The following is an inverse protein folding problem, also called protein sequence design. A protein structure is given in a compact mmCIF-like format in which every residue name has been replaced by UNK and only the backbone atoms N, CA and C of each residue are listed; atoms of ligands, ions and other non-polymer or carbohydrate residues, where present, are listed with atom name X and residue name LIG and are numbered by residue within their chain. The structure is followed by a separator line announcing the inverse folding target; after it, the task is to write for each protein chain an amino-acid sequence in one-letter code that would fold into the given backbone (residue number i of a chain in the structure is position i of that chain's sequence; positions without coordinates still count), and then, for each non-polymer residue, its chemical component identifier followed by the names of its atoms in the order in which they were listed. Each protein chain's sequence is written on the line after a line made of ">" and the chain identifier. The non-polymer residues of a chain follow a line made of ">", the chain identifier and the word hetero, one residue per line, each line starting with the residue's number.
data_IF_699236352936
#
_entry.id   IF_699236352936
#
_cell.length_a   1.000
_cell.length_b   1.000
_cell.length_c   1.000
_cell.angle_alpha   90.00
_cell.angle_beta   90.00
_cell.angle_gamma   90.00
#
_symmetry.space_group_name_H-M   'P 1'
#
loop_
_entity.id
_entity.type
_entity.pdbx_description
1 polymer ?
#
# COMPACT_ATOMS: atom_id res chain seq x y z
N UNK A 1 14.42 -36.23 -7.07
CA UNK A 1 14.62 -35.21 -7.91
C UNK A 1 14.54 -33.90 -7.52
N UNK A 2 15.52 -33.11 -8.10
CA UNK A 2 15.96 -31.56 -8.09
C UNK A 2 15.00 -30.56 -8.06
N UNK A 3 14.93 -29.78 -7.35
CA UNK A 3 13.53 -28.74 -6.92
C UNK A 3 13.33 -27.95 -8.45
N UNK A 4 14.26 -27.52 -8.93
CA UNK A 4 14.35 -27.00 -10.85
C UNK A 4 13.74 -27.64 -11.74
N UNK A 5 14.06 -29.14 -11.25
CA UNK A 5 12.96 -30.30 -12.40
C UNK A 5 11.49 -30.28 -12.13
N UNK A 6 11.74 -30.13 -11.03
CA UNK A 6 9.76 -30.54 -11.12
C UNK A 6 8.73 -29.71 -10.88
N UNK A 7 9.68 -28.07 -10.46
CA UNK A 7 9.51 -27.15 -10.74
C UNK A 7 8.99 -26.64 -12.74
N UNK A 8 10.47 -27.18 -13.30
CA UNK A 8 10.35 -27.07 -14.89
C UNK A 8 8.80 -27.70 -15.34
N UNK A 9 8.58 -28.98 -14.63
CA UNK A 9 7.68 -29.63 -15.20
C UNK A 9 6.61 -28.93 -15.13
N UNK A 10 6.04 -27.75 -14.82
CA UNK A 10 4.49 -27.21 -14.32
C UNK A 10 4.67 -26.00 -14.34
N UNK A 11 5.82 -25.23 -14.86
CA UNK A 11 6.01 -23.79 -14.72
C UNK A 11 7.15 -23.88 -15.93
N UNK A 12 6.63 -23.53 -16.91
CA UNK A 12 7.47 -22.86 -18.34
C UNK A 12 8.92 -21.72 -18.52
N UNK A 13 8.27 -20.93 -16.86
CA UNK A 13 9.28 -19.96 -16.58
C UNK A 13 10.01 -20.23 -15.60
N UNK A 14 11.34 -20.83 -15.62
CA UNK A 14 12.24 -21.52 -14.10
C UNK A 14 13.44 -21.45 -14.10
N UNK A 15 13.98 -20.95 -13.61
CA UNK A 15 15.25 -20.54 -13.10
C UNK A 15 15.90 -20.36 -11.88
N UNK A 16 17.99 -20.51 -12.14
CA UNK A 16 18.40 -20.15 -10.89
C UNK A 16 17.72 -18.70 -10.64
N UNK A 17 17.86 -18.23 -8.54
CA UNK A 17 17.49 -16.90 -8.39
C UNK A 17 19.05 -16.71 -8.52
N UNK A 18 19.50 -15.00 -8.82
CA UNK A 18 20.40 -14.23 -8.46
C UNK A 18 20.26 -13.49 -7.29
N UNK A 19 21.93 -13.01 -7.00
CA UNK A 19 21.93 -12.66 -5.98
C UNK A 19 21.29 -10.73 -5.83
N UNK A 20 21.62 -10.35 -7.09
CA UNK A 20 20.65 -8.94 -7.55
C UNK A 20 19.01 -8.93 -7.01
N UNK A 21 18.39 -10.36 -7.12
CA UNK A 21 17.01 -10.56 -6.71
C UNK A 21 16.58 -10.63 -5.19
N UNK A 22 17.68 -10.37 -4.35
CA UNK A 22 17.70 -10.85 -3.28
C UNK A 22 16.50 -9.88 -2.15
N UNK A 23 15.67 -10.29 -1.26
CA UNK A 23 14.96 -9.71 -0.46
C UNK A 23 16.18 -9.30 0.53
N UNK A 24 15.98 -7.99 0.31
CA UNK A 24 16.87 -7.35 1.95
C UNK A 24 18.51 -8.39 2.03
N UNK A 25 18.41 -8.67 0.98
CA UNK A 25 20.14 -9.32 1.64
C UNK A 25 19.93 -10.92 1.53
N UNK A 26 19.13 -11.37 1.60
CA UNK A 26 18.38 -12.82 1.43
C UNK A 26 18.21 -13.04 -0.34
N UNK A 27 19.00 -14.39 -0.32
CA UNK A 27 18.88 -14.75 -1.71
C UNK A 27 18.60 -15.48 -1.99
N UNK A 28 17.75 -15.59 -3.09
CA UNK A 28 16.62 -16.73 -3.65
C UNK A 28 17.49 -18.13 -4.35
N UNK A 29 17.31 -19.38 -4.31
CA UNK A 29 18.17 -20.32 -4.59
C UNK A 29 17.33 -20.35 -6.49
N UNK A 30 15.85 -20.52 -6.69
CA UNK A 30 15.22 -20.49 -7.85
C UNK A 30 14.08 -19.31 -7.51
N UNK A 31 14.00 -18.85 -9.00
CA UNK A 31 12.95 -18.18 -9.79
C UNK A 31 11.90 -18.89 -10.43
N UNK A 32 10.72 -18.58 -10.27
CA UNK A 32 9.36 -19.69 -11.18
C UNK A 32 8.60 -18.28 -11.89
N UNK A 33 8.06 -18.03 -12.71
CA UNK A 33 6.79 -17.53 -13.33
C UNK A 33 6.06 -17.96 -13.53
N UNK A 34 5.15 -18.42 -13.33
CA UNK A 34 3.70 -18.60 -13.64
C UNK A 34 3.13 -17.68 -14.41
N UNK A 35 2.32 -18.34 -15.82
CA UNK A 35 1.54 -17.31 -16.46
C UNK A 35 0.11 -17.31 -16.18
N UNK A 36 -0.42 -18.15 -15.21
CA UNK A 36 -1.69 -18.09 -14.78
C UNK A 36 -2.06 -18.97 -13.29
N UNK A 37 -3.37 -18.71 -12.93
CA UNK A 37 -3.96 -19.57 -11.84
C UNK A 37 -3.15 -21.06 -11.34
N UNK A 38 -3.29 -21.71 -12.58
CA UNK A 38 -3.23 -23.32 -12.57
C UNK A 38 -1.64 -23.33 -12.30
N UNK A 39 -0.89 -22.90 -12.80
CA UNK A 39 0.38 -22.84 -13.57
C UNK A 39 0.97 -22.37 -11.86
N UNK A 40 0.72 -21.25 -11.29
CA UNK A 40 0.86 -20.88 -9.99
C UNK A 40 0.15 -21.90 -8.72
N UNK A 41 -0.84 -22.68 -9.50
CA UNK A 41 -0.80 -23.54 -7.92
C UNK A 41 -0.48 -25.02 -7.55
N UNK A 42 0.60 -25.25 -9.12
CA UNK A 42 1.21 -25.95 -9.38
C UNK A 42 2.08 -25.69 -8.85
N UNK A 43 3.03 -25.00 -8.96
CA UNK A 43 4.38 -24.05 -8.19
C UNK A 43 4.23 -24.06 -6.99
N UNK A 44 3.11 -23.84 -6.61
CA UNK A 44 2.93 -23.74 -4.86
C UNK A 44 3.08 -25.44 -4.31
N UNK A 45 1.88 -26.43 -4.78
CA UNK A 45 2.25 -27.29 -4.80
C UNK A 45 3.78 -28.37 -4.59
N UNK A 46 4.65 -28.04 -5.80
CA UNK A 46 5.97 -28.57 -5.64
C UNK A 46 6.93 -28.08 -4.32
N UNK A 47 6.50 -26.43 -3.81
CA UNK A 47 7.06 -26.29 -3.27
C UNK A 47 7.08 -26.84 -1.87
N UNK A 48 5.56 -26.86 -1.71
CA UNK A 48 4.72 -27.52 -0.45
C UNK A 48 5.66 -28.66 -0.35
N UNK A 49 5.33 -29.97 -1.36
CA UNK A 49 5.59 -30.82 -1.25
C UNK A 49 7.57 -31.12 -0.63
N UNK A 50 8.09 -30.28 -1.59
CA UNK A 50 9.81 -30.24 -1.27
C UNK A 50 10.05 -28.87 0.41
N UNK A 51 8.68 -28.28 0.17
CA UNK A 51 9.64 -27.92 2.10
C UNK A 51 10.03 -26.45 1.76
N UNK A 52 10.00 -26.19 -0.10
CA UNK A 52 10.50 -24.89 -0.08
C UNK A 52 9.95 -23.31 0.58
N UNK A 53 10.75 -22.30 0.97
CA UNK A 53 10.16 -20.99 1.26
C UNK A 53 10.04 -20.41 0.24
N UNK A 54 8.92 -19.85 -0.02
CA UNK A 54 8.08 -19.36 -0.98
C UNK A 54 8.34 -17.53 -0.70
N UNK A 55 8.72 -16.66 -1.54
CA UNK A 55 8.44 -14.88 -1.41
C UNK A 55 7.96 -14.49 -3.15
N UNK A 56 6.03 -14.14 -2.96
CA UNK A 56 6.00 -13.48 -3.79
C UNK A 56 7.07 -12.71 -4.34
N UNK A 57 6.86 -11.99 -5.84
CA UNK A 57 7.31 -10.88 -6.21
C UNK A 57 6.70 -10.24 -7.15
N UNK A 58 6.52 -9.35 -6.78
CA UNK A 58 6.15 -7.85 -8.36
C UNK A 58 6.67 -7.25 -8.87
N UNK A 59 6.64 -6.19 -9.54
CA UNK A 59 8.17 -5.16 -10.14
C UNK A 59 8.96 -4.77 -8.94
N UNK A 60 8.89 -4.98 -7.62
CA UNK A 60 9.68 -5.07 -6.67
C UNK A 60 9.93 -3.59 -6.08
N UNK A 61 9.27 -2.56 -6.18
CA UNK A 61 8.78 -1.43 -5.92
C UNK A 61 8.52 -1.17 -4.54
N UNK A 62 8.54 -2.18 -3.57
CA UNK A 62 8.38 -2.12 -2.25
C UNK A 62 9.09 -3.73 -1.57
N UNK A 63 9.95 -4.51 -1.70
CA UNK A 63 10.35 -5.87 -1.66
C UNK A 63 11.29 -5.26 -0.53
N UNK A 64 11.80 -4.01 -0.51
CA UNK A 64 12.46 -3.36 0.61
C UNK A 64 11.58 -3.10 2.10
N UNK A 65 10.39 -3.26 1.76
CA UNK A 65 8.98 -2.47 3.22
C UNK A 65 8.94 -4.03 4.04
N UNK A 66 9.03 -3.93 5.67
CA UNK A 66 9.45 -4.82 6.12
C UNK A 66 10.26 -5.60 7.19
N UNK A 67 10.78 -6.82 7.40
CA UNK A 67 11.57 -7.14 7.91
C UNK A 67 12.21 -8.53 6.31
N UNK A 68 13.65 -8.70 6.56
CA UNK A 68 14.04 -10.01 5.59
C UNK A 68 13.29 -10.94 5.91
N UNK A 69 12.76 -11.88 5.04
CA UNK A 69 12.48 -13.26 5.28
C UNK A 69 13.24 -14.24 6.01
N UNK A 70 13.20 -15.01 6.27
CA UNK A 70 14.30 -16.25 7.37
C UNK A 70 14.89 -16.95 6.16
N UNK A 71 14.26 -16.86 4.87
CA UNK A 71 14.59 -17.59 4.03
C UNK A 71 13.73 -17.53 2.36
N UNK A 72 14.80 -17.70 1.66
CA UNK A 72 13.94 -17.56 0.07
C UNK A 72 14.44 -18.69 -0.65
N UNK A 73 13.50 -20.28 -0.51
CA UNK A 73 14.07 -21.41 -1.49
C UNK A 73 13.73 -21.12 -2.89
N UNK A 74 12.55 -20.33 -2.95
CA UNK A 74 11.70 -19.81 -4.43
C UNK A 74 11.15 -18.42 -4.43
N UNK A 75 11.17 -17.67 -5.32
CA UNK A 75 10.88 -16.49 -5.77
C UNK A 75 10.04 -16.80 -6.57
N UNK A 76 8.48 -16.44 -5.98
CA UNK A 76 7.48 -16.68 -7.31
C UNK A 76 7.33 -15.23 -7.58
N UNK A 77 7.77 -14.93 -9.24
CA UNK A 77 7.56 -14.00 -9.74
C UNK A 77 6.49 -13.91 -10.76
N UNK A 78 5.19 -13.02 -11.00
CA UNK A 78 4.20 -12.87 -11.33
C UNK A 78 4.09 -11.70 -12.32
N UNK A 79 4.82 -11.12 -12.82
CA UNK A 79 4.93 -10.62 -14.37
C UNK A 79 4.80 -11.02 -14.88
N UNK A 80 4.05 -12.72 -15.44
CA UNK A 80 3.52 -13.03 -16.46
C UNK A 80 2.13 -13.42 -16.24
N UNK A 81 1.49 -12.58 -15.48
CA UNK A 81 0.47 -12.68 -14.64
C UNK A 81 -0.16 -11.20 -15.15
N UNK A 82 0.20 -10.11 -16.57
CA UNK A 82 0.01 -9.09 -16.27
C UNK A 82 -1.52 -8.81 -16.70
N UNK A 83 -2.55 -9.85 -17.66
CA UNK A 83 -3.75 -9.48 -18.05
C UNK A 83 -4.92 -8.54 -17.25
N UNK A 84 -5.58 -7.81 -18.18
CA UNK A 84 -6.99 -7.36 -17.58
C UNK A 84 -7.99 -8.59 -18.09
N UNK A 85 -8.58 -9.23 -16.91
CA UNK A 85 -9.27 -10.37 -17.45
C UNK A 85 -10.21 -10.20 -17.81
N UNK A 86 -11.09 -9.26 -16.98
CA UNK A 86 -12.44 -8.74 -17.59
C UNK A 86 -12.39 -6.93 -16.90
N UNK A 87 -13.17 -6.05 -17.70
CA UNK A 87 -13.83 -4.72 -17.66
C UNK A 87 -15.33 -4.78 -18.06
N UNK A 88 -16.09 -5.13 -16.95
CA UNK A 88 -17.46 -4.60 -16.60
C UNK A 88 -17.92 -3.64 -16.43
N UNK A 89 -17.28 -2.47 -17.92
CA UNK A 89 -17.80 -0.63 -17.48
C UNK A 89 -19.43 -0.79 -17.10
N UNK A 90 -20.35 -1.81 -17.39
CA UNK A 90 -21.61 -1.21 -16.85
C UNK A 90 -21.59 -1.28 -15.54
N UNK A 91 -21.44 -2.08 -15.19
CA UNK A 91 -20.97 -2.54 -13.58
C UNK A 91 -20.30 -1.64 -12.66
N UNK A 92 -19.24 -0.98 -13.35
CA UNK A 92 -17.90 -0.47 -12.43
C UNK A 92 -17.12 -1.12 -11.83
N UNK A 93 -17.18 -2.48 -12.56
CA UNK A 93 -15.85 -3.93 -12.04
C UNK A 93 -14.86 -3.84 -12.92
N UNK A 94 -13.96 -4.25 -12.91
CA UNK A 94 -12.60 -4.68 -13.12
C UNK A 94 -12.10 -5.82 -12.55
N UNK A 95 -11.60 -6.86 -13.62
CA UNK A 95 -10.77 -7.87 -12.95
C UNK A 95 -9.40 -8.29 -13.72
N UNK A 96 -8.36 -7.59 -13.19
CA UNK A 96 -6.74 -7.91 -13.30
C UNK A 96 -5.98 -8.95 -12.18
N UNK A 97 -4.66 -8.82 -13.31
CA UNK A 97 -3.93 -10.27 -12.62
C UNK A 97 -3.07 -9.67 -12.30
N UNK A 98 -2.56 -9.93 -11.12
CA UNK A 98 -1.30 -9.31 -10.22
C UNK A 98 -0.03 -9.02 -10.44
N UNK A 99 0.44 -9.31 -11.74
CA UNK A 99 1.37 -8.69 -12.36
C UNK A 99 1.09 -7.53 -13.25
N UNK A 100 0.31 -7.12 -12.95
CA UNK A 100 -0.63 -6.16 -13.93
C UNK A 100 -0.05 -4.69 -13.50
N UNK A 101 0.55 -3.57 -13.73
CA UNK A 101 1.29 -2.53 -13.34
C UNK A 101 0.19 -1.58 -13.21
N UNK A 102 -0.07 -0.95 -12.39
CA UNK A 102 -1.18 0.25 -11.92
C UNK A 102 -1.50 1.18 -12.93
N UNK A 103 -0.25 1.37 -13.62
CA UNK A 103 -0.50 2.32 -14.23
C UNK A 103 -1.08 2.26 -16.04
N UNK A 104 -0.84 0.86 -16.32
CA UNK A 104 -1.44 -0.02 -17.73
C UNK A 104 -2.86 -0.50 -16.83
N UNK A 105 -3.76 -0.64 -15.91
CA UNK A 105 -4.10 -0.56 -15.56
C UNK A 105 -5.39 0.70 -15.55
N UNK A 106 -4.31 1.41 -15.22
CA UNK A 106 -5.71 3.05 -14.88
C UNK A 106 -5.50 3.29 -16.34
N UNK A 107 -4.95 2.81 -17.41
CA UNK A 107 -4.74 3.36 -18.86
C UNK A 107 -5.88 3.02 -19.79
N UNK A 108 -6.26 1.57 -19.20
CA UNK A 108 -7.47 0.73 -19.91
C UNK A 108 -8.42 0.73 -19.41
N UNK A 109 -8.53 1.29 -18.63
CA UNK A 109 -9.86 1.67 -17.37
C UNK A 109 -10.05 2.71 -18.43
N UNK A 110 -9.64 4.14 -18.63
CA UNK A 110 -9.80 5.37 -18.99
C UNK A 110 -10.38 5.38 -20.14
N UNK A 111 -9.98 4.36 -21.15
CA UNK A 111 -10.46 4.35 -22.17
C UNK A 111 -12.41 4.43 -22.04
N UNK A 112 -12.78 3.76 -20.91
CA UNK A 112 -14.31 3.37 -20.84
C UNK A 112 -14.62 4.72 -20.38
N UNK A 113 -13.43 5.85 -19.66
CA UNK A 113 -13.64 7.07 -18.88
C UNK A 113 -14.39 6.27 -17.12
N UNK A 114 -13.66 5.54 -17.41
CA UNK A 114 -13.50 4.92 -15.65
C UNK A 114 -11.99 4.91 -15.13
N UNK A 115 -11.92 4.72 -13.89
CA UNK A 115 -10.77 4.81 -13.26
C UNK A 115 -10.78 3.94 -11.53
N UNK A 116 -9.79 3.19 -11.92
CA UNK A 116 -9.38 2.59 -10.09
C UNK A 116 -9.31 3.73 -9.39
N UNK A 117 -9.94 4.24 -8.10
CA UNK A 117 -10.05 5.83 -7.26
C UNK A 117 -8.81 4.65 -6.16
N UNK A 118 -7.36 4.96 -6.37
CA UNK A 118 -6.50 4.37 -6.03
C UNK A 118 -5.58 5.00 -6.28
N UNK A 119 -4.49 6.03 -5.72
CA UNK A 119 -3.07 6.46 -6.15
C UNK A 119 -1.85 5.35 -6.36
N UNK A 120 -1.38 6.04 -7.27
CA UNK A 120 -0.28 5.18 -7.00
C UNK A 120 1.54 6.23 -6.78
N UNK A 121 1.80 5.94 -5.48
CA UNK A 121 2.72 6.84 -4.85
C UNK A 121 4.54 6.29 -5.31
N UNK A 122 4.31 5.31 -5.52
CA UNK A 122 5.46 4.51 -6.37
C UNK A 122 5.07 4.31 -7.93
N UNK A 123 5.45 4.68 -8.85
CA UNK A 123 5.28 3.80 -10.53
C UNK A 123 5.68 2.61 -10.12
N UNK A 124 4.83 1.96 -11.60
CA UNK A 124 5.36 0.50 -11.47
C UNK A 124 5.13 -0.43 -10.77
N UNK A 125 4.12 0.02 -9.88
CA UNK A 125 3.69 -0.88 -8.45
C UNK A 125 2.82 -1.79 -9.31
N UNK A 126 2.38 -3.36 -8.99
CA UNK A 126 1.59 -3.85 -9.65
C UNK A 126 0.20 -4.17 -8.80
N UNK A 127 -0.93 -4.37 -9.36
CA UNK A 127 -2.26 -4.86 -8.69
C UNK A 127 -1.97 -5.70 -7.39
N UNK A 128 -0.67 -7.08 -7.53
CA UNK A 128 -0.85 -7.61 -6.52
C UNK A 128 0.46 -7.04 -5.11
N UNK A 129 1.26 -6.34 -5.63
CA UNK A 129 2.19 -5.66 -4.77
C UNK A 129 1.42 -4.34 -4.01
N UNK A 130 0.31 -3.87 -4.67
CA UNK A 130 -0.26 -2.70 -4.37
C UNK A 130 -1.63 -3.25 -3.06
N UNK A 131 -1.85 -3.98 -3.32
CA UNK A 131 -2.84 -5.52 -2.15
C UNK A 131 -1.67 -5.88 -1.16
N UNK A 132 -0.95 -6.49 -1.42
CA UNK A 132 0.10 -6.77 -0.12
C UNK A 132 0.46 -5.97 0.46
N UNK A 133 0.93 -5.33 0.21
CA UNK A 133 1.53 -3.67 1.03
C UNK A 133 0.29 -2.67 1.68
N UNK A 134 -1.11 -2.71 1.10
CA UNK A 134 -2.53 -2.11 1.76
C UNK A 134 -1.42 -0.71 1.13
N UNK A 135 -0.91 -0.17 0.17
CA UNK A 135 -0.22 1.09 -0.23
C UNK A 135 -1.66 1.97 -0.88
N UNK A 136 -1.78 3.62 -0.30
CA UNK A 136 -2.52 4.22 -0.72
C UNK A 136 -1.92 5.23 -0.47
N UNK A 137 -2.80 6.52 -1.23
CA UNK A 137 -2.41 7.92 -1.51
C UNK A 137 -3.68 8.61 -0.74
N UNK A 138 -3.28 9.70 -1.21
CA UNK A 138 -4.74 11.14 -0.63
C UNK A 138 -6.40 10.69 -0.86
N UNK A 139 -6.44 10.29 -1.94
CA UNK A 139 -7.55 9.52 -2.75
C UNK A 139 -8.93 8.99 -1.60
N UNK A 140 -7.23 8.27 -0.47
CA UNK A 140 -8.14 7.38 0.74
C UNK A 140 -9.10 8.42 1.21
N UNK A 141 -8.66 9.52 1.25
CA UNK A 141 -10.17 9.97 2.33
C UNK A 141 -11.24 10.26 1.80
N UNK A 142 -11.45 9.87 0.57
CA UNK A 142 -13.29 9.60 -0.03
C UNK A 142 -13.15 8.44 -0.20
N UNK A 143 -12.10 7.40 -1.00
CA UNK A 143 -12.05 6.17 -1.79
C UNK A 143 -12.06 5.07 -0.85
N UNK A 144 -11.20 5.43 0.26
CA UNK A 144 -10.43 4.43 1.03
C UNK A 144 -9.49 3.85 0.44
N UNK A 145 -8.61 2.34 0.71
CA UNK A 145 -7.75 1.87 0.55
C UNK A 145 -7.45 1.01 -0.30
N UNK A 146 -6.69 0.06 -1.08
CA UNK A 146 -6.99 -1.52 -1.38
C UNK A 146 -8.12 -2.63 -0.98
N UNK A 147 -8.07 -2.20 0.11
CA UNK A 147 -8.90 -3.01 1.40
C UNK A 147 -10.38 -2.50 1.31
N UNK A 148 -10.44 -1.64 0.59
CA UNK A 148 -12.34 -1.19 0.56
C UNK A 148 -12.44 -1.14 -1.09
N UNK A 149 -11.44 -1.43 -2.07
CA UNK A 149 -11.66 -1.18 -3.54
C UNK A 149 -11.86 -2.72 -4.10
N UNK A 150 -11.08 -3.55 -3.48
CA UNK A 150 -11.29 -5.23 -3.95
C UNK A 150 -12.34 -5.83 -3.22
N UNK A 151 -13.25 -6.31 -4.48
CA UNK A 151 -14.02 -7.14 -4.42
C UNK A 151 -14.45 -8.68 -4.35
N UNK A 152 -13.38 -8.63 -4.56
CA UNK A 152 -13.26 -9.96 -5.15
C UNK A 152 -11.76 -10.82 -5.49
N UNK A 153 -11.28 -11.43 -4.87
CA UNK A 153 -9.81 -11.98 -4.96
C UNK A 153 -9.50 -13.50 -4.88
N UNK A 154 -8.85 -13.89 -6.00
CA UNK A 154 -7.88 -15.68 -6.53
C UNK A 154 -6.83 -15.44 -5.97
N UNK A 155 -6.40 -16.48 -4.84
CA UNK A 155 -5.25 -16.56 -4.17
C UNK A 155 -4.85 -18.19 -4.25
N UNK A 156 -3.35 -18.41 -4.40
CA UNK A 156 -3.00 -19.52 -4.80
C UNK A 156 -2.63 -19.94 -2.79
N UNK A 157 -2.83 -21.10 -2.20
CA UNK A 157 -2.54 -20.99 -0.95
C UNK A 157 -0.77 -21.44 -0.55
N UNK A 158 -0.38 -21.97 0.55
CA UNK A 158 0.89 -22.81 1.00
C UNK A 158 1.04 -24.13 0.27
N UNK A 159 -0.57 -24.54 0.04
CA UNK A 159 -0.48 -25.97 0.19
C UNK A 159 -0.84 -26.32 -1.63
N UNK A 160 -0.83 -25.06 -2.50
CA UNK A 160 -1.37 -24.86 -4.11
C UNK A 160 -2.88 -25.30 -3.95
N UNK A 161 -3.49 -25.04 -2.96
CA UNK A 161 -5.16 -24.81 -3.00
C UNK A 161 -5.33 -23.65 -4.10
N UNK A 162 -6.30 -23.12 -4.92
CA UNK A 162 -6.56 -21.55 -5.34
C UNK A 162 -8.02 -21.61 -4.45
N UNK A 163 -8.00 -20.60 -3.86
CA UNK A 163 -8.66 -20.16 -2.96
C UNK A 163 -9.77 -18.86 -3.56
N UNK A 164 -10.76 -18.50 -3.27
CA UNK A 164 -11.83 -17.51 -3.89
C UNK A 164 -12.93 -16.96 -3.09
N UNK A 165 -12.76 -15.38 -3.29
CA UNK A 165 -13.59 -14.59 -2.32
C UNK A 165 -13.99 -13.67 -3.02
N UNK A 166 -15.14 -12.95 -2.68
CA UNK A 166 -15.99 -12.28 -3.33
C UNK A 166 -16.75 -12.51 -4.18
N UNK A 167 -16.78 -11.35 -5.08
CA UNK A 167 -17.56 -11.29 -6.62
C UNK A 167 -18.01 -10.36 -7.10
N UNK A 168 -18.33 -9.73 -8.48
CA UNK A 168 -18.60 -8.70 -9.33
C UNK A 168 -19.64 -8.09 -8.69
N UNK A 169 -20.39 -8.72 -7.61
CA UNK A 169 -21.43 -7.57 -6.89
C UNK A 169 -20.72 -6.99 -5.67
N UNK A 170 -21.38 -5.63 -5.54
CA UNK A 170 -21.24 -4.76 -4.61
C UNK A 170 -21.21 -4.93 -3.19
N UNK A 171 -22.52 -5.40 -3.17
CA UNK A 171 -22.78 -5.78 -1.94
C UNK A 171 -22.77 -8.06 -1.80
N UNK A 172 -21.78 -8.31 -1.29
CA UNK A 172 -21.71 -9.36 -0.87
C UNK A 172 -21.75 -10.07 0.44
N UNK A 173 -22.88 -10.85 0.92
CA UNK A 173 -23.01 -11.07 2.50
C UNK A 173 -22.83 -12.70 3.10
N UNK A 174 -21.91 -13.62 1.65
CA UNK A 174 -21.60 -14.71 2.18
C UNK A 174 -20.16 -15.39 1.98
N UNK A 175 -19.62 -15.61 3.01
CA UNK A 175 -18.14 -15.79 2.77
C UNK A 175 -17.26 -15.04 3.63
N UNK A 176 -15.96 -15.10 3.85
CA UNK A 176 -15.14 -14.49 4.48
C UNK A 176 -14.39 -13.24 3.68
N UNK A 177 -14.17 -11.87 4.01
CA UNK A 177 -13.68 -10.56 3.13
C UNK A 177 -12.25 -11.31 2.77
N UNK A 178 -12.02 -11.72 1.87
CA UNK A 178 -10.20 -12.12 1.88
C UNK A 178 -9.29 -10.95 1.37
N UNK A 179 -10.05 -10.05 0.58
CA UNK A 179 -9.58 -8.92 -0.24
C UNK A 179 -9.26 -7.82 1.39
N UNK A 180 -10.19 -7.81 2.14
CA UNK A 180 -9.52 -7.08 3.61
C UNK A 180 -8.66 -7.67 4.47
N UNK A 181 -8.32 -9.23 4.54
CA UNK A 181 -7.35 -9.85 4.82
C UNK A 181 -5.79 -9.91 4.22
N UNK A 182 -6.20 -10.13 2.68
CA UNK A 182 -4.26 -9.80 2.26
C UNK A 182 -4.03 -8.69 1.63
N UNK A 183 -5.15 -7.52 2.18
CA UNK A 183 -4.39 -5.92 2.34
C UNK A 183 -3.54 -5.77 3.03
N UNK A 184 -2.34 -5.24 3.17
CA UNK A 184 -1.12 -5.46 3.81
C UNK A 184 -0.91 -6.70 4.85
N UNK A 185 -0.97 -7.81 3.60
CA UNK A 185 -0.39 -8.96 4.20
C UNK A 185 0.61 -9.57 4.06
N UNK A 186 1.42 -8.89 3.26
CA UNK A 186 3.12 -8.60 2.35
C UNK A 186 3.18 -10.28 2.55
N UNK A 187 2.73 -11.27 1.29
CA UNK A 187 3.00 -11.95 1.10
C UNK A 187 2.72 -12.84 1.82
N UNK A 188 1.94 -13.35 3.20
CA UNK A 188 2.57 -14.04 3.76
C UNK A 188 1.33 -14.83 4.33
N UNK A 189 0.54 -14.89 3.27
CA UNK A 189 -1.28 -15.48 3.98
C UNK A 189 -1.26 -16.17 1.98
N UNK A 190 -0.57 -16.08 1.21
CA UNK A 190 -0.96 -16.62 -0.28
C UNK A 190 -0.29 -15.56 -1.08
N UNK A 191 0.08 -16.43 -2.27
CA UNK A 191 -0.02 -15.63 -3.83
C UNK A 191 -1.22 -15.34 -4.44
N UNK A 192 -0.86 -13.74 -4.36
CA UNK A 192 -2.09 -13.08 -4.94
C UNK A 192 -2.16 -13.43 -6.56
N UNK A 193 -3.41 -13.92 -7.06
CA UNK A 193 -3.24 -14.26 -8.93
C UNK A 193 -4.09 -13.64 -9.26
N UNK A 194 -5.30 -12.53 -8.92
CA UNK A 194 -5.79 -11.71 -9.78
C UNK A 194 -6.96 -11.06 -8.59
N UNK A 195 -7.77 -9.65 -8.62
CA UNK A 195 -8.62 -9.18 -8.00
C UNK A 195 -9.30 -8.19 -9.04
N UNK A 196 -10.47 -8.63 -8.24
CA UNK A 196 -11.72 -8.01 -8.35
C UNK A 196 -11.53 -6.48 -7.86
N UNK A 197 -11.93 -5.51 -8.71
CA UNK A 197 -11.72 -4.06 -8.22
C UNK A 197 -13.34 -3.58 -8.49
N UNK A 198 -14.08 -2.58 -7.68
CA UNK A 198 -15.18 -1.30 -7.15
C UNK A 198 -14.29 -0.45 -8.65
N UNK A 199 -14.72 0.09 -9.25
CA UNK A 199 -14.48 1.38 -10.17
C UNK A 199 -15.37 2.52 -9.83
N UNK A 200 -15.04 3.34 -10.77
CA UNK A 200 -15.27 4.89 -10.20
C UNK A 200 -15.01 6.06 -11.47
N UNK A 201 -16.41 5.95 -12.00
CA UNK A 201 -15.82 7.57 -13.16
C UNK A 201 -14.65 8.32 -13.02
N UNK A 202 -13.94 8.50 -14.11
CA UNK A 202 -13.57 9.51 -14.10
C UNK A 202 -13.82 10.87 -14.01
N UNK A 203 -13.80 11.60 -13.37
CA UNK A 203 -14.22 13.21 -13.05
C UNK A 203 -14.19 13.37 -13.72
N UNK A 204 -15.37 15.09 -14.83
CA UNK A 204 -14.66 15.84 -15.14
C UNK A 204 -13.90 16.96 -15.44
N UNK A 205 -14.34 17.23 -14.39
CA UNK A 205 -13.48 18.49 -13.49
C UNK A 205 -12.48 17.85 -12.42
N UNK A 206 -11.94 18.44 -12.55
CA UNK A 206 -10.79 18.64 -11.08
C UNK A 206 -10.01 20.07 -10.38
N UNK A 207 -10.13 20.24 -9.49
CA UNK A 207 -9.60 21.69 -8.56
C UNK A 207 -8.76 21.34 -7.71
N UNK A 208 -7.21 22.10 -7.80
CA UNK A 208 -6.51 21.59 -6.54
C UNK A 208 -6.22 23.18 -5.53
N UNK A 209 -7.24 23.19 -4.60
CA UNK A 209 -6.91 24.58 -3.52
C UNK A 209 -5.76 24.05 -2.62
N UNK A 210 -4.69 24.60 -2.74
CA UNK A 210 -3.84 24.61 -2.12
C UNK A 210 -3.21 26.29 -1.32
N UNK A 211 -2.98 25.98 0.26
CA UNK A 211 -2.18 27.29 1.06
C UNK A 211 -0.65 26.22 1.94
N UNK A 212 -0.50 28.26 1.95
CA UNK A 212 0.87 27.76 2.87
C UNK A 212 0.71 28.27 4.39
N UNK A 213 1.13 27.38 4.91
CA UNK A 213 1.13 26.96 6.61
C UNK A 213 2.08 27.43 7.30
N UNK A 214 2.51 27.58 8.68
CA UNK A 214 3.80 28.32 8.84
C UNK A 214 3.38 27.44 10.62
N UNK A 215 4.22 26.09 10.57
CA UNK A 215 4.23 25.78 11.77
C UNK A 215 3.18 24.46 11.75
N UNK A 216 3.32 23.99 13.48
CA UNK A 216 2.53 22.94 13.42
C UNK A 216 0.63 23.44 13.50
N UNK A 217 0.29 24.29 14.67
CA UNK A 217 -1.11 24.96 14.57
C UNK A 217 -1.61 25.57 14.01
N UNK A 218 -1.06 26.35 12.63
CA UNK A 218 -1.82 26.63 11.79
C UNK A 218 -2.12 25.85 10.30
N UNK A 219 -1.12 24.56 10.72
CA UNK A 219 -0.85 23.22 9.93
C UNK A 219 -2.46 22.19 10.40
N UNK A 220 -2.85 22.24 11.57
CA UNK A 220 -3.65 21.80 12.11
C UNK A 220 -5.20 22.08 12.11
N UNK A 221 -5.19 23.60 12.14
CA UNK A 221 -6.42 24.51 11.94
C UNK A 221 -6.59 24.40 10.45
N UNK A 222 -5.64 24.77 9.32
CA UNK A 222 -6.06 24.48 8.61
C UNK A 222 -6.84 23.01 7.74
N UNK A 223 -6.27 22.10 8.10
CA UNK A 223 -6.45 20.65 7.50
C UNK A 223 -8.16 20.63 8.88
N UNK A 224 -7.77 21.07 10.07
CA UNK A 224 -9.32 20.87 10.38
C UNK A 224 -10.74 21.75 10.43
N UNK A 225 -10.28 22.72 9.81
CA UNK A 225 -11.38 23.51 9.07
C UNK A 225 -11.71 22.95 7.86
N UNK A 226 -11.32 22.49 6.43
CA UNK A 226 -11.83 22.15 5.79
C UNK A 226 -12.50 20.38 5.86
N UNK A 227 -11.97 20.05 6.87
CA UNK A 227 -12.23 18.03 7.32
C UNK A 227 -13.82 19.01 8.39
N UNK A 228 -13.72 19.96 8.79
CA UNK A 228 -15.74 20.34 9.47
C UNK A 228 -16.41 20.91 8.22
N UNK A 229 -16.20 21.13 6.93
CA UNK A 229 -16.71 22.32 5.89
C UNK A 229 -17.83 21.39 5.88
N UNK A 230 -18.68 22.21 5.01
CA UNK A 230 -19.80 21.22 4.12
C UNK A 230 -19.31 21.03 2.49
N UNK A 231 -17.76 21.07 2.13
CA UNK A 231 -17.48 20.67 0.94
C UNK A 231 -17.34 19.76 0.56
N UNK A 232 -16.85 18.78 1.74
CA UNK A 232 -16.85 17.27 1.11
C UNK A 232 -15.76 17.00 0.59
N UNK A 233 -14.39 17.47 0.28
CA UNK A 233 -13.42 16.45 -0.83
C UNK A 233 -13.05 15.66 -0.78
N UNK A 234 -12.71 15.90 -1.98
CA UNK A 234 -12.71 13.92 -2.60
C UNK A 234 -10.48 13.52 -1.77
N UNK A 235 -9.60 14.79 -1.71
CA UNK A 235 -8.63 14.65 -0.88
C UNK A 235 -8.29 15.55 -0.16
N UNK A 236 -7.65 15.47 1.17
CA UNK A 236 -6.88 16.16 1.98
C UNK A 236 -5.69 15.93 2.14
N UNK A 237 -4.60 16.75 2.16
CA UNK A 237 -3.02 16.16 2.26
C UNK A 237 -2.15 17.67 3.25
N UNK A 238 -1.82 17.50 4.44
CA UNK A 238 -0.62 18.47 4.59
C UNK A 238 0.85 17.83 4.03
N UNK A 239 1.48 18.24 3.47
CA UNK A 239 2.94 18.05 2.89
C UNK A 239 3.78 19.33 3.70
N UNK A 240 5.24 18.66 4.17
CA UNK A 240 6.55 19.43 4.63
C UNK A 240 6.65 20.31 3.44
N UNK A 241 7.46 21.48 3.53
CA UNK A 241 7.70 21.63 4.98
C UNK A 241 6.42 22.71 5.03
N UNK A 242 5.26 22.54 4.73
CA UNK A 242 4.06 23.34 5.05
C UNK A 242 3.00 23.61 3.84
N UNK A 243 2.13 22.94 3.39
CA UNK A 243 1.05 23.27 2.14
C UNK A 243 0.14 21.97 2.72
N UNK A 244 -0.93 22.63 2.84
CA UNK A 244 -2.03 22.07 3.15
C UNK A 244 -2.42 22.72 1.81
N UNK A 245 -2.93 21.31 0.85
CA UNK A 245 -4.09 20.78 -0.33
C UNK A 245 -5.15 20.19 0.04
N UNK A 246 -5.68 20.57 -1.13
CA UNK A 246 -7.39 19.92 -1.18
C UNK A 246 -7.83 19.59 -2.51
N UNK A 247 -8.09 18.46 -2.79
CA UNK A 247 -8.07 18.36 -4.05
C UNK A 247 -10.11 18.25 -4.29
N UNK A 248 -10.50 18.84 -5.15
CA UNK A 248 -11.59 19.09 -5.46
C UNK A 248 -12.22 17.95 -7.25
N UNK A 249 -13.32 17.13 -7.14
CA UNK A 249 -13.55 16.51 -8.01
C UNK A 249 -15.00 16.60 -8.54
N UNK A 250 -15.21 16.54 -9.46
CA UNK A 250 -16.65 16.49 -10.02
C UNK A 250 -17.38 16.94 -11.33
N UNK A 251 -18.26 17.55 -11.53
CA UNK A 251 -18.67 18.40 -12.76
C UNK A 251 -17.79 19.94 -12.47
N UNK A 252 -17.75 20.73 -13.87
CA UNK A 252 -17.07 21.47 -13.24
C UNK A 252 -17.92 23.02 -12.64
N UNK A 253 -18.89 23.28 -13.32
CA UNK A 253 -19.44 24.11 -11.84
C UNK A 253 -19.68 23.89 -10.29
N UNK A 254 -19.87 22.91 -10.33
CA UNK A 254 -20.21 22.58 -8.76
C UNK A 254 -18.34 22.24 -8.13
N UNK A 255 -16.98 21.93 -9.01
CA UNK A 255 -15.51 22.42 -8.77
C UNK A 255 -15.48 23.36 -8.47
N UNK A 256 -15.62 24.31 -9.41
CA UNK A 256 -15.61 25.99 -9.37
C UNK A 256 -15.84 26.82 -8.24
N UNK A 257 -17.25 26.19 -8.02
CA UNK A 257 -17.93 27.05 -6.44
C UNK A 257 -17.07 26.03 -5.07
N UNK A 258 -17.42 25.20 -5.23
CA UNK A 258 -16.62 24.61 -4.02
C UNK A 258 -15.12 24.96 -3.94
N UNK A 259 -14.31 25.33 -4.74
CA UNK A 259 -13.22 24.96 -4.89
C UNK A 259 -12.33 27.07 -4.74
N UNK A 260 -13.89 28.00 -4.49
CA UNK A 260 -13.55 28.90 -4.35
C UNK A 260 -13.93 29.30 -2.64
N UNK A 261 -14.92 28.10 -2.13
CA UNK A 261 -15.37 27.88 -0.87
C UNK A 261 -14.25 27.76 -0.23
N UNK A 262 -13.57 26.51 -0.49
CA UNK A 262 -12.58 26.08 0.08
C UNK A 262 -11.04 27.24 0.16
N UNK A 263 -11.26 27.58 -0.90
CA UNK A 263 -9.81 29.10 -1.50
C UNK A 263 -9.96 30.22 0.25
N UNK A 264 -11.50 30.31 0.44
CA UNK A 264 -12.27 31.55 1.35
C UNK A 264 -12.33 30.60 2.74
N UNK A 265 -11.88 29.74 3.19
CA UNK A 265 -11.88 29.36 4.44
C UNK A 265 -10.39 29.31 4.83
N UNK A 266 -9.22 29.10 3.75
CA UNK A 266 -8.31 28.90 3.79
C UNK A 266 -7.58 30.23 4.11
N UNK A 267 -8.20 31.19 3.15
CA UNK A 267 -7.56 32.58 3.50
C UNK A 267 -6.65 33.09 2.55
N UNK A 268 -6.69 34.53 2.39
CA UNK A 268 -5.41 34.80 1.47
C UNK A 268 -4.86 34.44 0.56
N UNK A 269 -4.04 33.25 1.51
CA UNK A 269 -3.08 32.47 1.14
C UNK A 269 -3.41 31.62 0.18
N UNK A 270 -4.79 31.25 -0.36
CA UNK A 270 -4.96 30.49 -0.95
C UNK A 270 -5.17 30.39 -2.20
N UNK A 271 -4.53 29.28 -3.02
CA UNK A 271 -4.20 29.17 -4.58
C UNK A 271 -5.04 28.13 -5.46
N UNK A 272 -5.92 28.24 -6.05
CA UNK A 272 -6.48 27.39 -7.30
C UNK A 272 -5.89 26.97 -8.17
N UNK A 273 -5.14 26.03 -8.67
CA UNK A 273 -5.13 25.46 -9.64
C UNK A 273 -5.49 23.71 -10.32
N UNK A 274 -5.56 24.16 -11.65
CA UNK A 274 -5.91 22.93 -12.48
C UNK A 274 -4.86 21.25 -12.21
N UNK A 275 -3.88 21.71 -11.53
CA UNK A 275 -2.96 20.50 -11.21
C UNK A 275 -2.24 20.64 -9.67
N UNK A 276 -2.06 19.38 -9.82
CA UNK A 276 -1.43 19.04 -7.99
C UNK A 276 -0.31 19.80 -7.73
N UNK A 277 0.08 20.14 -6.53
CA UNK A 277 0.64 21.33 -5.78
C UNK A 277 2.40 19.62 -5.70
N UNK A 278 3.17 20.59 -5.74
CA UNK A 278 4.92 19.61 -5.57
C UNK A 278 4.49 18.74 -4.25
N UNK A 279 4.54 17.92 -4.40
CA UNK A 279 5.12 16.37 -3.28
C UNK A 279 3.07 16.10 -3.37
N UNK A 280 2.47 16.11 -4.02
CA UNK A 280 1.33 15.71 -3.68
C UNK A 280 1.32 14.14 -4.22
N UNK A 281 0.68 13.19 -2.91
CA UNK A 281 0.25 11.99 -3.38
C UNK A 281 1.70 11.06 -3.53
N UNK A 282 3.00 11.88 -2.87
CA UNK A 282 4.55 11.14 -2.59
C UNK A 282 4.55 10.62 -1.27
N UNK A 283 5.44 9.50 -1.38
CA UNK A 283 6.07 9.86 -0.03
C UNK A 283 7.32 10.64 0.14
N UNK A 284 7.41 11.19 1.70
CA UNK A 284 8.12 11.96 2.18
C UNK A 284 9.55 11.34 1.48
N UNK A 285 10.53 12.26 1.08
CA UNK A 285 12.16 12.12 1.29
C UNK A 285 12.98 11.38 2.50
N UNK A 286 13.58 10.41 2.12
CA UNK A 286 14.39 10.00 3.17
C UNK A 286 14.99 8.78 2.94
N UNK A 287 15.52 8.03 3.92
CA UNK A 287 16.09 6.88 3.82
C UNK A 287 15.24 5.85 5.09
N UNK A 288 14.78 6.74 5.94
CA UNK A 288 13.92 5.64 6.49
C UNK A 288 12.51 5.84 6.25
N UNK A 289 11.59 5.11 5.96
CA UNK A 289 10.04 5.78 5.85
C UNK A 289 9.64 5.13 6.84
N UNK A 290 8.44 5.78 7.28
CA UNK A 290 8.01 5.74 8.78
C UNK A 290 6.51 5.74 8.25
N UNK A 291 5.04 4.80 8.41
CA UNK A 291 4.17 4.98 8.37
C UNK A 291 3.11 5.48 9.51
N UNK A 292 2.27 6.24 9.36
CA UNK A 292 1.98 6.87 10.68
C UNK A 292 0.53 6.97 10.77
N UNK A 293 -0.38 6.30 11.78
CA UNK A 293 -1.79 6.45 11.77
C UNK A 293 -2.32 7.16 13.27
N UNK A 294 -2.98 8.21 13.17
CA UNK A 294 -3.84 8.31 14.20
C UNK A 294 -5.12 9.51 13.61
N UNK A 295 -6.12 9.58 14.81
CA UNK A 295 -7.14 10.29 13.98
C UNK A 295 -6.21 12.13 13.98
N UNK A 296 -7.64 12.55 12.75
CA UNK A 296 -6.11 13.73 12.03
C UNK A 296 -6.27 14.79 13.00
N UNK A 297 -6.58 15.21 14.28
CA UNK A 297 -6.03 16.12 14.97
C UNK A 297 -4.70 15.78 15.55
N UNK A 298 -3.92 14.66 15.63
CA UNK A 298 -2.82 14.39 15.67
C UNK A 298 -1.69 14.99 15.21
N UNK A 299 -2.02 15.37 13.95
CA UNK A 299 -0.94 16.07 13.08
C UNK A 299 -0.26 17.32 13.62
N UNK A 300 -1.04 17.90 14.50
CA UNK A 300 -0.26 19.32 15.38
C UNK A 300 1.18 18.19 16.36
N UNK A 301 0.18 17.32 17.22
CA UNK A 301 1.66 17.12 18.11
C UNK A 301 2.63 16.02 17.29
N UNK A 302 2.53 15.07 16.42
CA UNK A 302 3.47 15.24 14.95
C UNK A 302 4.27 15.93 14.85
N UNK A 303 3.71 17.08 14.05
CA UNK A 303 4.63 18.03 13.58
C UNK A 303 5.62 18.75 14.81
N UNK A 304 4.72 18.89 15.92
CA UNK A 304 5.56 19.61 17.11
C UNK A 304 6.49 18.49 17.59
N UNK A 305 6.19 17.55 17.51
CA UNK A 305 7.46 16.85 17.49
C UNK A 305 8.83 16.06 17.06
N UNK A 306 8.39 16.34 15.72
CA UNK A 306 9.62 15.67 14.40
C UNK A 306 10.10 17.11 14.20
N UNK A 307 9.75 18.25 13.86
CA UNK A 307 10.16 19.82 13.82
C UNK A 307 10.29 19.85 12.36
N UNK A 308 10.56 20.57 12.03
CA UNK A 308 10.48 21.42 10.65
C UNK A 308 11.45 20.67 9.25
N UNK A 309 12.46 19.66 9.71
CA UNK A 309 13.68 19.55 9.06
C UNK A 309 13.23 18.05 8.75
N UNK A 310 12.04 17.47 9.46
CA UNK A 310 11.53 15.60 8.87
C UNK A 310 10.82 15.89 8.02
N UNK A 311 10.90 15.31 6.74
CA UNK A 311 9.49 15.39 6.09
C UNK A 311 8.50 14.37 6.68
N UNK A 312 7.27 14.86 6.25
CA UNK A 312 6.12 14.56 7.17
C UNK A 312 5.08 14.64 5.73
N UNK A 313 3.95 13.93 5.31
CA UNK A 313 3.37 13.70 4.35
C UNK A 313 1.50 13.28 5.50
N UNK A 314 0.29 14.08 5.51
CA UNK A 314 -0.46 13.94 6.47
C UNK A 314 -1.69 13.72 5.60
N UNK A 315 -2.65 12.49 5.75
CA UNK A 315 -3.80 12.65 4.92
C UNK A 315 -4.90 13.26 5.91
N UNK A 316 -5.66 13.76 5.19
CA UNK A 316 -7.56 13.89 6.21
C UNK A 316 -8.17 12.46 6.86
N UNK A 317 -7.78 11.81 6.12
CA UNK A 317 -7.98 10.24 6.96
C UNK A 317 -7.43 9.80 8.41
N UNK A 318 -5.95 10.63 8.78
CA UNK A 318 -5.77 10.36 9.82
C UNK A 318 -4.83 9.30 9.70
N UNK A 319 -3.91 9.34 8.07
CA UNK A 319 -2.80 8.36 8.03
C UNK A 319 -1.69 9.10 7.24
N UNK A 320 -0.35 9.39 7.88
CA UNK A 320 0.69 9.90 7.19
C UNK A 320 1.84 9.19 6.81
N UNK A 321 2.88 9.61 6.67
CA UNK A 321 4.46 8.89 6.02
C UNK A 321 5.34 10.27 6.54
N UNK A 322 6.38 9.46 7.08
CA UNK A 322 7.42 10.18 7.51
C UNK A 322 8.26 9.88 6.99
N UNK A 323 9.60 10.95 6.69
CA UNK A 323 10.76 10.62 5.92
C UNK A 323 11.73 10.94 6.65
N UNK A 324 13.02 10.05 7.38
CA UNK A 324 13.86 10.73 8.01
C UNK A 324 15.08 10.48 7.08
N UNK A 325 15.93 11.71 6.94
CA UNK A 325 16.78 12.05 6.06
C UNK A 325 17.60 10.71 6.04
N UNK A 326 18.74 11.19 4.96
CA UNK A 326 20.35 10.12 4.87
C UNK A 326 21.05 10.25 6.18
N UNK A 327 22.10 9.93 6.72
CA UNK A 327 22.73 10.08 7.36
C UNK A 327 22.72 10.37 9.38
N UNK A 328 21.11 10.15 9.64
CA UNK A 328 21.30 10.17 11.20
C UNK A 328 21.62 8.85 11.56
N UNK A 329 22.60 8.84 12.96
CA UNK A 329 22.68 7.32 13.35
C UNK A 329 21.31 6.59 13.84
N UNK A 330 21.37 5.17 13.88
CA UNK A 330 20.43 4.45 14.56
C UNK A 330 19.84 5.23 15.11
N UNK A 331 20.43 5.60 16.30
CA UNK A 331 20.14 5.97 17.45
C UNK A 331 19.20 6.97 17.07
N UNK A 332 19.33 8.17 16.75
CA UNK A 332 18.51 9.52 16.10
C UNK A 332 17.26 8.77 15.44
N UNK A 333 17.65 7.67 14.43
CA UNK A 333 15.79 7.50 14.12
C UNK A 333 15.31 6.55 15.11
N UNK A 334 15.72 5.94 15.96
CA UNK A 334 15.41 5.44 17.41
C UNK A 334 14.30 6.39 18.07
N UNK A 335 15.44 7.79 18.54
CA UNK A 335 14.48 8.60 19.33
C UNK A 335 13.20 9.64 18.05
N UNK A 336 13.56 9.52 17.52
CA UNK A 336 12.53 9.99 16.16
C UNK A 336 11.22 8.81 16.37
N UNK A 337 11.35 7.67 16.31
CA UNK A 337 10.53 6.58 16.28
C UNK A 337 9.83 6.58 17.30
N UNK A 338 10.59 6.78 18.34
CA UNK A 338 10.01 6.97 20.10
C UNK A 338 9.02 7.89 20.47
N UNK A 339 9.61 9.09 20.09
CA UNK A 339 9.05 10.82 19.92
C UNK A 339 7.62 10.21 19.41
N UNK A 340 8.02 9.89 18.35
CA UNK A 340 6.69 9.70 17.51
C UNK A 340 4.77 8.71 17.82
N UNK A 341 5.71 7.22 18.44
CA UNK A 341 5.25 6.34 19.18
C UNK A 341 4.35 6.70 20.26
N UNK A 342 5.09 7.48 21.11
CA UNK A 342 4.72 9.01 22.41
C UNK A 342 3.88 9.40 21.89
N UNK A 343 3.99 10.35 21.15
CA UNK A 343 2.70 11.34 20.28
C UNK A 343 1.57 11.06 19.70
N UNK A 344 1.49 9.56 19.20
CA UNK A 344 0.71 9.13 18.37
C UNK A 344 -0.31 8.04 19.19
N UNK A 345 0.28 7.81 20.85
CA UNK A 345 -0.38 6.99 21.27
C UNK A 345 -0.91 7.57 22.13
N UNK A 346 -1.29 9.06 22.31
CA UNK A 346 -2.09 9.52 23.08
C UNK A 346 -3.35 9.79 22.41
N UNK A 347 -3.73 9.60 21.22
CA UNK A 347 -4.56 9.29 20.25
C UNK A 347 -4.86 8.19 20.06
N UNK A 348 -4.24 7.25 20.32
CA UNK A 348 -4.95 5.93 20.15
C UNK A 348 -3.66 5.49 18.69
N UNK A 349 -3.22 5.94 18.39
CA UNK A 349 -2.70 5.89 16.94
C UNK A 349 -1.22 5.11 17.09
N UNK A 350 -0.37 5.00 15.81
CA UNK A 350 0.92 4.09 16.11
C UNK A 350 1.40 4.12 14.68
N UNK A 351 2.95 3.92 15.07
CA UNK A 351 3.68 4.23 14.03
C UNK A 351 5.03 3.23 13.81
N UNK A 352 4.46 2.57 12.65
CA UNK A 352 5.30 1.28 11.67
C UNK A 352 6.47 1.77 10.90
N UNK A 353 7.36 1.14 10.91
CA UNK A 353 8.76 1.33 9.73
C UNK A 353 8.51 0.75 8.64
N UNK A 354 8.13 1.39 7.50
CA UNK A 354 8.28 0.54 6.37
C UNK A 354 9.34 0.16 5.85
N UNK A 355 10.52 1.07 5.79
CA UNK A 355 11.98 0.83 5.13
C UNK A 355 12.60 1.16 5.71
N UNK A 356 14.09 0.79 6.07
CA UNK A 356 15.12 1.67 6.41
C UNK A 356 16.49 0.85 5.94
N UNK A 357 17.45 1.54 6.27
CA UNK A 357 18.96 0.60 5.77
C UNK A 357 18.98 -0.40 7.02
N UNK A 358 19.74 -1.36 7.06
CA UNK A 358 19.88 -2.63 7.33
C UNK A 358 20.77 -2.10 8.65
N UNK A 359 21.73 -1.55 8.97
CA UNK A 359 21.98 -0.20 10.26
C UNK A 359 21.42 -0.09 11.06
N UNK A 360 20.29 0.53 10.86
CA UNK A 360 19.04 1.10 11.49
C UNK A 360 17.68 0.24 11.77
N UNK A 361 17.69 -0.60 10.93
CA UNK A 361 16.71 -1.90 10.94
C UNK A 361 16.91 -2.72 12.65
N UNK A 362 18.22 -3.64 12.71
CA UNK A 362 18.79 -4.14 13.41
C UNK A 362 18.82 -3.61 14.78
N UNK A 363 18.64 -1.91 15.10
CA UNK A 363 18.90 -1.28 16.47
C UNK A 363 17.23 -0.89 16.61
N UNK A 364 16.09 -1.14 15.78
CA UNK A 364 14.95 -0.12 15.96
C UNK A 364 14.15 -1.71 16.14
N UNK A 365 12.52 -1.19 16.49
CA UNK A 365 11.45 -2.31 16.67
C UNK A 365 10.80 -1.39 15.50
N UNK A 366 10.79 -2.50 14.44
CA UNK A 366 10.49 -2.04 12.65
C UNK A 366 8.83 -1.46 13.18
N UNK A 367 8.13 -2.76 14.17
CA UNK A 367 6.62 -2.88 14.15
C UNK A 367 5.65 -2.10 15.26
N UNK A 368 6.71 -2.12 16.40
CA UNK A 368 6.28 -1.33 17.51
C UNK A 368 5.18 -2.01 18.35
N UNK A 369 3.95 -1.54 18.86
CA UNK A 369 2.93 -2.14 19.55
C UNK A 369 1.88 -2.80 18.40
N UNK A 370 2.05 -4.10 18.56
CA UNK A 370 0.99 -4.54 17.40
C UNK A 370 -0.74 -5.23 18.11
N UNK A 371 -1.73 -4.87 18.54
CA UNK A 371 -2.40 -5.49 19.01
C UNK A 371 -2.93 -6.38 18.17
N UNK A 372 -4.09 -7.85 18.85
CA UNK A 372 -4.31 -8.76 17.93
C UNK A 372 -2.83 -9.84 17.64
N UNK A 373 -1.54 -9.61 17.39
CA UNK A 373 -0.78 -10.83 17.09
C UNK A 373 -1.12 -11.83 17.10
N UNK A 374 -1.76 -12.47 18.32
CA UNK A 374 -1.85 -13.79 18.83
C UNK A 374 -3.28 -13.88 17.92
N UNK A 375 -3.88 -13.07 17.32
CA UNK A 375 -5.27 -13.42 16.23
C UNK A 375 -4.47 -13.69 15.15
N UNK A 376 -3.32 -12.48 14.51
CA UNK A 376 -2.60 -12.99 13.40
C UNK A 376 -1.88 -14.01 12.64
N UNK A 377 -1.29 -14.90 14.15
CA UNK A 377 -0.79 -15.94 14.50
C UNK A 377 -1.50 -17.44 13.80
N UNK A 378 -2.64 -16.79 14.47
CA UNK A 378 -3.61 -17.73 14.35
C UNK A 378 -3.89 -18.41 12.76
N UNK A 379 -4.28 -17.24 12.05
CA UNK A 379 -4.61 -16.74 10.91
C UNK A 379 -3.13 -17.15 9.89
N UNK A 380 -2.63 -17.02 10.39
CA UNK A 380 -1.05 -17.43 9.79
C UNK A 380 -0.97 -18.84 9.44
N UNK A 381 -1.02 -19.54 10.66
CA UNK A 381 -1.32 -20.83 10.84
C UNK A 381 -2.35 -22.09 9.94
N UNK A 382 -3.76 -21.13 9.62
CA UNK A 382 -4.72 -21.73 9.09
C UNK A 382 -4.11 -21.61 7.71
N UNK A 383 -4.08 -20.74 7.09
CA UNK A 383 -3.20 -20.70 5.72
C UNK A 383 -2.07 -21.20 5.44
N UNK A 384 -1.30 -20.93 6.13
CA UNK A 384 0.53 -21.67 5.82
C UNK A 384 0.95 -22.24 7.21
N UNK A 385 0.31 -23.71 7.13
CA UNK A 385 0.55 -24.22 8.75
C UNK A 385 2.33 -24.48 9.05
N UNK A 386 2.99 -24.80 7.97
CA UNK A 386 4.64 -25.12 7.87
C UNK A 386 5.27 -23.58 7.64
N UNK A 387 4.70 -22.71 7.82
CA UNK A 387 5.30 -21.38 7.90
C UNK A 387 6.38 -20.90 6.44
N UNK A 388 5.90 -21.41 5.28
CA UNK A 388 6.59 -21.15 4.19
C UNK A 388 6.55 -20.04 3.37
N UNK A 389 5.74 -19.14 3.38
CA UNK A 389 5.43 -18.03 2.95
C UNK A 389 6.12 -16.98 3.38
N UNK A 390 7.10 -15.93 2.59
CA UNK A 390 7.38 -14.77 3.08
C UNK A 390 7.82 -15.34 4.74
N UNK A 391 8.75 -16.35 5.41
CA UNK A 391 8.73 -16.32 6.65
C UNK A 391 9.81 -15.31 7.31
N UNK A 392 8.88 -14.58 8.50
CA UNK A 392 9.55 -14.03 9.38
C UNK A 392 9.57 -12.32 9.08
N UNK A 393 8.96 -12.59 7.18
CA UNK A 393 8.73 -10.71 6.40
C UNK A 393 7.99 -9.63 7.19
N UNK A 394 6.92 -10.36 8.22
CA UNK A 394 5.80 -9.55 8.62
C UNK A 394 6.17 -9.53 10.40
N UNK A 395 5.17 -8.85 11.18
CA UNK A 395 5.22 -8.87 12.41
C UNK A 395 5.08 -9.74 13.37
N UNK A 396 5.92 -9.88 14.18
CA UNK A 396 6.31 -10.78 15.24
C UNK A 396 6.79 -12.40 14.87
N UNK A 397 7.35 -12.50 13.62
CA UNK A 397 7.88 -13.28 12.63
C UNK A 397 6.97 -14.00 11.90
N UNK A 398 5.46 -13.36 11.43
CA UNK A 398 5.20 -13.59 10.40
C UNK A 398 5.22 -13.77 9.67
#
# INVERSE_FOLDING_TARGET
>A
MQPIDALAKVCGDVRPGEPAEGVLGVEPALVAAPKDASEAADVMRVAAEMGLAVVPRGAETRLDWGTPPERCDLLVDTHRMDGLIEHAAGDLVAKAEAGLPMERLGALLAERGQRLALDVPLPGSTVGGTIATGAAGPLRTLYGTPRNLVIGLTIVRADGQIARSGGKVVKNVAGYDLGRLFSGSFGTLGLIVDATFRLHPVASASAYVSCRVTGAEDAHDAVQTVLHSAVAPSALEYISPGTVAVLLEGVPEGVEVRARQIAELLGENAKIADSAPDGWGRYPDGTTLIDVTAPPPALRDVLTTLGPEIAVTWSGSGHGHVGVPTGPAPEKVATVLGGLRGALSRHGGGAVVRYAPEEVRGEIDVWGPVPGLALMRRVKDQFDPDHRLSPGRFVGGI
#
